data_IF_568923213657
#
_entry.id   IF_568923213657
#
_cell.length_a   1.000
_cell.length_b   1.000
_cell.length_c   1.000
_cell.angle_alpha   90.00
_cell.angle_beta   90.00
_cell.angle_gamma   90.00
#
_symmetry.space_group_name_H-M   'P 1'
#
loop_
_entity.id
_entity.type
_entity.pdbx_description
1 polymer ?
#
# COMPACT_ATOMS: atom_id res chain seq x y z
N UNK A 1 40.50 31.39 31.00
CA UNK A 1 39.60 30.89 31.78
C UNK A 1 38.05 31.61 32.01
N UNK A 2 38.03 32.86 31.46
CA UNK A 2 36.64 33.51 31.21
C UNK A 2 36.32 33.58 29.71
N UNK A 3 36.96 33.36 28.51
CA UNK A 3 36.59 32.67 27.39
C UNK A 3 35.67 31.33 27.20
N UNK A 4 36.63 30.58 28.43
CA UNK A 4 36.42 28.91 28.14
C UNK A 4 35.03 28.82 28.39
N UNK A 5 34.28 29.51 29.76
CA UNK A 5 33.21 29.24 30.71
C UNK A 5 31.96 30.30 29.36
N UNK A 6 32.29 30.90 28.77
CA UNK A 6 31.26 31.72 27.92
C UNK A 6 31.23 30.76 26.61
N UNK A 7 32.02 29.94 26.28
CA UNK A 7 31.75 28.98 25.02
C UNK A 7 30.96 28.16 25.63
N UNK A 8 30.97 27.69 27.00
CA UNK A 8 30.87 26.50 27.89
C UNK A 8 29.14 27.14 27.92
N UNK A 9 28.43 27.89 28.18
CA UNK A 9 27.18 28.84 28.30
C UNK A 9 26.92 28.79 27.48
N UNK A 10 27.04 28.89 26.37
CA UNK A 10 26.70 29.23 24.97
C UNK A 10 26.62 27.75 24.39
N UNK A 11 27.11 26.79 24.10
CA UNK A 11 27.06 25.04 24.35
C UNK A 11 25.74 24.78 24.71
N UNK A 12 25.32 24.89 26.31
CA UNK A 12 24.75 24.79 27.09
C UNK A 12 23.25 25.04 26.77
N UNK A 13 23.15 26.73 26.36
CA UNK A 13 22.02 27.19 25.90
C UNK A 13 21.59 26.85 24.53
N UNK A 14 22.25 26.29 23.49
CA UNK A 14 22.03 25.51 22.23
C UNK A 14 21.40 24.41 22.57
N UNK A 15 22.13 23.49 23.22
CA UNK A 15 21.48 22.16 23.57
C UNK A 15 19.58 22.53 24.07
N UNK A 16 19.75 23.08 24.92
CA UNK A 16 18.53 23.92 25.66
C UNK A 16 17.57 23.76 24.49
N UNK A 17 18.11 25.20 23.83
CA UNK A 17 17.42 25.32 22.78
C UNK A 17 16.52 24.06 21.80
N UNK A 18 17.79 23.60 22.04
CA UNK A 18 17.53 21.86 20.80
C UNK A 18 16.37 21.06 21.19
N UNK A 19 16.61 20.79 22.62
CA UNK A 19 15.82 20.17 23.71
C UNK A 19 14.20 20.56 23.37
N UNK A 20 14.16 22.25 23.71
CA UNK A 20 12.75 22.34 23.62
C UNK A 20 11.97 22.36 21.92
N UNK A 21 12.62 22.67 21.02
CA UNK A 21 12.79 22.43 19.73
C UNK A 21 12.10 20.91 19.22
N UNK A 22 12.49 20.21 19.91
CA UNK A 22 12.88 18.59 19.57
C UNK A 22 11.36 18.25 20.31
N UNK A 23 11.52 18.74 21.67
CA UNK A 23 9.89 18.46 22.38
C UNK A 23 8.75 18.60 21.79
N UNK A 24 8.53 20.59 21.31
CA UNK A 24 7.41 20.99 20.71
C UNK A 24 7.30 20.19 19.32
N UNK A 25 8.50 19.90 18.41
CA UNK A 25 7.86 18.74 17.56
C UNK A 25 7.57 17.28 17.45
N UNK A 26 8.14 16.95 18.72
CA UNK A 26 7.71 15.56 18.93
C UNK A 26 6.39 15.54 19.08
N UNK A 27 5.38 16.00 19.99
CA UNK A 27 4.33 16.91 20.59
C UNK A 27 2.97 17.11 18.70
N UNK A 28 4.08 18.10 18.07
CA UNK A 28 3.10 18.00 16.92
C UNK A 28 3.00 16.57 15.88
N UNK A 29 3.92 15.85 15.70
CA UNK A 29 3.75 14.62 14.87
C UNK A 29 2.83 13.60 15.82
N UNK A 30 3.05 13.66 17.12
CA UNK A 30 1.91 13.02 17.96
C UNK A 30 0.25 13.11 17.75
N UNK A 31 0.33 14.76 17.58
CA UNK A 31 -1.38 15.26 17.07
C UNK A 31 -1.52 14.88 15.61
N UNK A 32 -0.54 14.94 14.89
CA UNK A 32 -1.29 15.01 13.61
C UNK A 32 -0.88 13.68 13.07
N UNK A 33 -0.66 12.59 13.63
CA UNK A 33 -0.76 11.34 13.42
C UNK A 33 -2.11 10.96 13.89
N UNK A 34 -2.58 10.80 15.34
CA UNK A 34 -3.84 10.96 15.99
C UNK A 34 -4.73 11.96 15.07
N UNK A 35 -4.76 13.06 14.36
CA UNK A 35 -6.13 13.91 13.91
C UNK A 35 -5.97 13.73 12.66
N UNK A 36 -5.00 12.87 11.90
CA UNK A 36 -4.92 12.97 10.04
C UNK A 36 -4.67 11.49 9.72
N UNK A 37 -3.70 10.64 10.54
CA UNK A 37 -3.48 9.67 9.60
C UNK A 37 -4.70 8.38 10.51
N UNK A 38 -4.86 8.49 11.50
CA UNK A 38 -6.02 7.41 11.98
C UNK A 38 -7.33 7.71 10.73
N UNK A 39 -7.79 8.73 11.02
CA UNK A 39 -8.77 8.73 10.25
C UNK A 39 -8.56 9.11 8.79
N UNK A 40 -7.67 9.00 7.53
CA UNK A 40 -7.63 8.68 6.58
C UNK A 40 -7.37 7.11 6.32
N UNK A 41 -6.67 6.37 7.64
CA UNK A 41 -7.04 5.09 7.49
C UNK A 41 -8.04 4.59 7.18
N UNK A 42 -9.06 5.22 8.31
CA UNK A 42 -10.39 4.92 8.33
C UNK A 42 -11.24 4.93 6.87
N UNK A 43 -10.83 6.06 6.47
CA UNK A 43 -11.92 5.88 5.20
C UNK A 43 -10.82 5.03 3.69
N UNK A 44 -9.49 5.11 4.32
CA UNK A 44 -9.15 4.19 3.13
C UNK A 44 -9.61 2.41 3.33
N UNK A 45 -9.45 2.00 4.26
CA UNK A 45 -10.38 0.89 4.86
C UNK A 45 -11.84 0.75 4.31
N UNK A 46 -12.41 2.04 4.75
CA UNK A 46 -14.16 1.41 3.80
C UNK A 46 -13.88 1.49 2.89
N UNK A 47 -13.48 2.56 1.99
CA UNK A 47 -12.84 2.08 0.35
C UNK A 47 -12.52 1.05 -0.27
N UNK A 48 -11.55 0.68 0.73
CA UNK A 48 -10.94 -1.16 0.21
C UNK A 48 -12.26 -2.09 0.54
N UNK A 49 -12.85 -1.99 1.72
CA UNK A 49 -14.06 -2.80 2.37
C UNK A 49 -14.94 -2.59 0.86
N UNK A 50 -15.42 -2.07 0.62
CA UNK A 50 -16.62 -1.33 -0.91
C UNK A 50 -15.99 -2.18 -2.26
N UNK A 51 -14.81 -2.21 -2.55
CA UNK A 51 -14.12 -2.22 -3.63
C UNK A 51 -14.01 -4.07 -3.69
N UNK A 52 -13.53 -3.75 -2.41
CA UNK A 52 -13.40 -6.04 -2.06
C UNK A 52 -14.93 -6.27 -2.20
N UNK A 53 -15.82 -6.11 -2.14
CA UNK A 53 -16.86 -6.28 -2.39
C UNK A 53 -17.34 -6.35 -3.55
N UNK A 54 -17.53 -5.30 -4.34
CA UNK A 54 -17.72 -5.02 -5.94
C UNK A 54 -16.64 -6.48 -6.72
N UNK A 55 -15.70 -6.97 -6.46
CA UNK A 55 -14.78 -7.49 -6.79
C UNK A 55 -15.31 -8.82 -6.61
N UNK A 56 -15.85 -9.32 -5.23
CA UNK A 56 -16.47 -10.53 -5.15
C UNK A 56 -17.72 -10.56 -6.10
N UNK A 57 -18.28 -9.90 -6.37
CA UNK A 57 -19.35 -9.77 -7.49
C UNK A 57 -18.79 -10.50 -8.85
N UNK A 58 -17.83 -9.50 -9.67
CA UNK A 58 -17.45 -9.57 -10.47
C UNK A 58 -16.69 -11.19 -10.59
N UNK A 59 -16.16 -11.92 -9.17
CA UNK A 59 -15.48 -13.04 -9.31
C UNK A 59 -17.30 -14.02 -9.39
N UNK A 60 -18.15 -13.45 -9.34
CA UNK A 60 -19.36 -14.42 -9.28
C UNK A 60 -20.12 -14.56 -10.31
N UNK A 61 -19.65 -13.45 -11.00
CA UNK A 61 -20.30 -13.19 -12.70
C UNK A 61 -19.63 -13.84 -13.30
N UNK A 62 -18.23 -14.32 -13.07
CA UNK A 62 -17.07 -14.64 -14.31
C UNK A 62 -17.54 -16.16 -13.90
N UNK A 63 -17.92 -16.92 -12.73
CA UNK A 63 -18.22 -18.00 -12.60
C UNK A 63 -19.60 -18.64 -13.10
N UNK A 64 -20.51 -17.82 -13.39
CA UNK A 64 -21.80 -17.83 -13.85
C UNK A 64 -21.36 -17.43 -15.08
N UNK A 65 -21.16 -16.91 -16.08
CA UNK A 65 -20.74 -16.71 -17.26
C UNK A 65 -20.14 -18.31 -17.68
N UNK A 66 -19.05 -18.88 -16.87
CA UNK A 66 -18.60 -19.78 -17.39
C UNK A 66 -18.65 -21.17 -16.99
N UNK A 67 -20.22 -21.25 -16.70
CA UNK A 67 -21.09 -22.40 -16.32
C UNK A 67 -20.43 -23.44 -14.94
N UNK A 68 -20.52 -22.27 -14.11
CA UNK A 68 -20.22 -22.63 -12.65
C UNK A 68 -18.57 -22.92 -12.19
N UNK A 69 -17.55 -22.87 -13.02
CA UNK A 69 -16.20 -22.95 -13.24
C UNK A 69 -15.44 -21.80 -13.07
N UNK A 70 -14.10 -21.25 -12.79
CA UNK A 70 -13.71 -20.63 -12.52
C UNK A 70 -12.83 -20.88 -14.28
N UNK A 71 -12.63 -19.79 -15.24
CA UNK A 71 -12.06 -20.19 -16.79
C UNK A 71 -10.74 -20.48 -16.33
N UNK A 72 -10.44 -21.93 -17.09
CA UNK A 72 -8.78 -22.28 -16.87
C UNK A 72 -8.25 -20.50 -17.57
N UNK A 73 -7.11 -20.36 -17.09
CA UNK A 73 -6.01 -19.63 -17.26
C UNK A 73 -5.71 -19.59 -18.42
N UNK A 74 -5.23 -19.13 -19.80
CA UNK A 74 -4.42 -19.31 -21.27
C UNK A 74 -3.28 -19.29 -20.60
N UNK A 75 -1.81 -20.01 -20.70
CA UNK A 75 -0.92 -19.55 -20.30
C UNK A 75 0.19 -19.02 -21.07
N UNK A 76 0.26 -17.82 -21.64
CA UNK A 76 1.23 -17.39 -22.05
C UNK A 76 2.35 -17.42 -22.29
N UNK A 77 3.42 -17.59 -23.16
CA UNK A 77 4.77 -18.38 -23.07
C UNK A 77 5.48 -17.39 -22.58
N UNK A 78 5.16 -15.90 -22.59
CA UNK A 78 5.78 -15.11 -21.37
C UNK A 78 5.37 -14.78 -20.16
N UNK A 79 4.23 -15.46 -19.65
CA UNK A 79 3.94 -15.51 -18.29
C UNK A 79 5.34 -16.86 -17.33
N UNK A 80 5.41 -15.96 -16.56
CA UNK A 80 6.00 -17.21 -15.79
C UNK A 80 7.45 -17.76 -16.64
N UNK A 81 7.99 -17.41 -17.29
CA UNK A 81 8.99 -17.25 -18.03
C UNK A 81 10.24 -17.38 -16.78
N UNK A 82 11.15 -18.48 -16.64
CA UNK A 82 12.52 -18.83 -15.78
C UNK A 82 13.40 -19.06 -16.84
N UNK A 83 14.39 -17.85 -16.79
CA UNK A 83 15.81 -18.77 -17.81
C UNK A 83 16.74 -19.38 -16.55
N UNK A 84 16.73 -18.96 -15.26
CA UNK A 84 17.73 -19.52 -14.34
C UNK A 84 16.61 -19.86 -13.19
N UNK A 85 16.83 -21.05 -12.58
CA UNK A 85 16.85 -21.70 -11.48
C UNK A 85 17.04 -20.96 -9.79
N UNK A 86 15.91 -20.44 -9.46
CA UNK A 86 16.08 -20.09 -7.59
C UNK A 86 17.54 -20.13 -7.04
N UNK A 87 17.92 -19.79 -6.31
CA UNK A 87 18.90 -20.11 -5.30
C UNK A 87 18.60 -20.63 -4.22
N UNK A 88 17.10 -20.61 -4.05
CA UNK A 88 16.61 -21.61 -3.00
C UNK A 88 15.96 -22.58 -2.99
N UNK A 89 15.75 -23.23 -4.13
CA UNK A 89 15.22 -24.06 -4.45
C UNK A 89 14.10 -24.26 -5.79
N UNK A 90 13.69 -25.45 -6.03
CA UNK A 90 12.16 -25.95 -7.09
C UNK A 90 11.18 -25.33 -6.30
N UNK A 91 11.01 -24.39 -5.68
CA UNK A 91 9.50 -23.57 -5.40
C UNK A 91 9.54 -22.91 -6.60
N UNK A 92 8.64 -23.08 -7.46
CA UNK A 92 7.99 -21.32 -7.95
C UNK A 92 8.29 -20.32 -7.00
N UNK A 93 8.99 -19.43 -7.25
CA UNK A 93 8.95 -18.32 -6.14
C UNK A 93 7.77 -17.33 -6.23
N UNK A 94 7.33 -17.56 -5.07
CA UNK A 94 5.60 -17.67 -4.79
C UNK A 94 5.46 -18.03 -3.53
N UNK A 95 6.14 -18.51 -2.26
CA UNK A 95 5.97 -19.00 -1.17
C UNK A 95 4.67 -19.15 -0.85
N UNK A 96 3.92 -18.25 -1.24
CA UNK A 96 1.86 -18.19 -0.76
C UNK A 96 0.98 -18.50 -1.85
N UNK A 97 1.57 -19.23 -3.05
CA UNK A 97 0.51 -19.76 -4.40
C UNK A 97 -0.66 -19.98 -4.20
N UNK A 98 -1.04 -19.18 -3.68
CA UNK A 98 -3.07 -19.42 -3.83
C UNK A 98 -3.22 -18.93 -5.32
N UNK A 99 -3.58 -19.58 -6.05
CA UNK A 99 -3.37 -19.97 -7.64
C UNK A 99 -4.60 -19.33 -7.95
N UNK A 100 -5.89 -18.77 -7.30
CA UNK A 100 -6.67 -18.63 -7.40
C UNK A 100 -7.22 -17.46 -7.69
N UNK A 101 -6.28 -16.23 -8.58
CA UNK A 101 -6.82 -14.87 -8.79
C UNK A 101 -6.09 -14.87 -10.34
N UNK A 102 -7.29 -15.44 -11.42
CA UNK A 102 -6.91 -14.96 -12.83
C UNK A 102 -6.87 -13.39 -13.00
N UNK A 103 -6.05 -13.25 -13.63
CA UNK A 103 -5.36 -11.86 -14.66
C UNK A 103 -7.23 -11.79 -15.42
N UNK A 104 -7.82 -11.07 -15.28
CA UNK A 104 -9.00 -10.86 -16.22
C UNK A 104 -8.70 -9.39 -17.29
N UNK A 105 -8.72 -9.77 -18.49
CA UNK A 105 -8.53 -8.44 -19.16
C UNK A 105 -9.87 -7.95 -18.90
N UNK A 106 -11.13 -8.00 -17.97
CA UNK A 106 -11.64 -7.14 -18.07
C UNK A 106 -11.75 -6.39 -16.90
N UNK A 107 -10.58 -6.29 -16.39
CA UNK A 107 -10.38 -5.67 -15.01
C UNK A 107 -9.66 -4.12 -15.94
N UNK A 108 -9.57 -4.06 -16.56
CA UNK A 108 -8.93 -3.24 -17.91
C UNK A 108 -10.63 -1.77 -17.53
N UNK A 109 -11.39 -2.91 -17.60
CA UNK A 109 -13.05 -1.96 -18.02
C UNK A 109 -13.15 -1.20 -16.88
N UNK A 110 -13.00 -1.82 -15.38
CA UNK A 110 -13.27 -0.85 -14.37
C UNK A 110 -12.24 0.12 -14.03
N UNK A 111 -11.07 0.03 -14.69
CA UNK A 111 -9.91 1.19 -14.10
C UNK A 111 -10.33 2.16 -15.26
N UNK A 112 -10.85 2.08 -16.43
CA UNK A 112 -11.66 3.07 -17.03
C UNK A 112 -13.05 3.71 -16.71
N UNK A 113 -13.93 2.93 -15.70
CA UNK A 113 -14.74 2.88 -15.78
C UNK A 113 -14.93 4.03 -14.04
N UNK A 114 -14.02 3.86 -13.43
CA UNK A 114 -13.54 4.43 -12.09
C UNK A 114 -12.98 6.04 -12.91
N UNK A 115 -11.68 5.96 -13.91
CA UNK A 115 -11.54 6.99 -14.56
C UNK A 115 -12.71 8.11 -15.16
N UNK A 116 -13.45 7.13 -15.91
CA UNK A 116 -14.58 7.90 -16.33
C UNK A 116 -15.48 8.46 -15.60
N UNK A 117 -15.96 8.13 -14.27
CA UNK A 117 -16.80 8.49 -13.34
C UNK A 117 -16.18 9.69 -12.66
N UNK A 118 -14.68 10.62 -12.65
CA UNK A 118 -14.47 11.51 -12.47
C UNK A 118 -13.87 12.66 -13.10
N UNK A 119 -14.43 12.27 -14.63
CA UNK A 119 -14.44 13.44 -15.72
C UNK A 119 -15.66 14.28 -15.82
N UNK A 120 -16.88 13.18 -15.29
CA UNK A 120 -18.40 13.54 -15.25
C UNK A 120 -18.46 14.57 -14.13
N UNK A 121 -18.37 16.10 -14.24
CA UNK A 121 -18.71 17.22 -13.91
C UNK A 121 -19.41 17.95 -14.85
#
# INVERSE_FOLDING_TARGET
SVGENALGEAFVKEREAVKQHASQSSENWRKITYYVAFPCIGLALVNAYNLAKEHEKHLEHIKEENGGELPERIHYDYLNRRVKSFPWGNHVSFTTSSRKISFDPALLKWRFFFFKKKTEY
#
